data_IF_363432187770
#
_entry.id   IF_363432187770
#
_cell.length_a   1.000
_cell.length_b   1.000
_cell.length_c   1.000
_cell.angle_alpha   90.00
_cell.angle_beta   90.00
_cell.angle_gamma   90.00
#
_symmetry.space_group_name_H-M   'P 1'
#
loop_
_entity.id
_entity.type
_entity.pdbx_description
1 polymer ?
#
# COMPACT_ATOMS: atom_id res chain seq x y z
N UNK A 1 -14.20 -1.77 5.57
CA UNK A 1 -12.36 -1.00 4.87
C UNK A 1 -11.66 -1.84 4.14
N UNK A 2 -11.68 -1.08 2.91
CA UNK A 2 -11.37 -1.52 1.67
C UNK A 2 -9.37 -1.39 2.20
N UNK A 3 -8.95 -2.12 1.06
CA UNK A 3 -7.35 -1.92 1.25
C UNK A 3 -6.80 -0.20 1.18
N UNK A 4 -7.41 0.50 0.59
CA UNK A 4 -6.37 2.10 0.45
C UNK A 4 -6.88 2.74 1.94
N UNK A 5 -7.76 2.43 2.37
CA UNK A 5 -7.95 3.05 3.91
C UNK A 5 -7.23 2.07 4.65
N UNK A 6 -7.02 0.74 4.74
CA UNK A 6 -6.33 -0.36 5.66
C UNK A 6 -4.80 0.60 5.49
N UNK A 7 -3.94 0.61 4.04
CA UNK A 7 -2.85 1.05 3.79
C UNK A 7 -2.44 2.58 4.37
N UNK A 8 -3.57 3.48 4.54
CA UNK A 8 -3.65 4.41 4.98
C UNK A 8 -3.50 4.60 6.02
N UNK A 9 -4.03 3.60 7.03
CA UNK A 9 -3.89 3.51 8.56
C UNK A 9 -2.96 3.17 8.97
N UNK A 10 -2.07 1.64 8.37
CA UNK A 10 -0.63 1.74 8.59
C UNK A 10 0.34 2.43 8.69
N UNK A 11 -0.01 3.42 6.90
CA UNK A 11 1.43 4.53 6.96
C UNK A 11 0.96 5.63 8.36
N UNK A 12 -0.38 5.99 8.70
CA UNK A 12 -0.23 6.54 10.15
C UNK A 12 0.39 5.92 10.73
N UNK A 13 0.49 5.43 11.25
CA UNK A 13 0.90 4.15 12.15
C UNK A 13 2.88 4.27 12.24
N UNK A 14 2.62 3.82 11.31
CA UNK A 14 4.77 4.39 11.22
C UNK A 14 4.80 5.19 10.69
N UNK A 15 4.56 6.61 10.58
CA UNK A 15 4.90 7.79 10.52
C UNK A 15 4.50 7.86 12.30
N UNK A 16 3.71 7.73 13.44
CA UNK A 16 3.48 7.57 14.77
C UNK A 16 4.46 6.90 15.11
N UNK A 17 5.24 5.75 15.23
CA UNK A 17 5.98 5.32 15.19
C UNK A 17 7.35 5.69 15.22
N UNK A 18 7.34 6.80 14.15
CA UNK A 18 8.99 7.21 13.66
C UNK A 18 9.05 8.80 14.66
N UNK A 19 7.71 8.86 15.03
CA UNK A 19 7.60 10.41 15.99
C UNK A 19 7.52 9.72 17.53
N UNK A 20 7.98 8.74 17.38
CA UNK A 20 8.35 8.18 19.34
C UNK A 20 9.67 7.73 19.25
N UNK A 21 10.42 7.65 18.80
CA UNK A 21 11.53 7.12 18.73
C UNK A 21 12.65 7.79 18.85
N UNK A 22 12.69 9.03 19.35
CA UNK A 22 13.33 10.19 20.02
C UNK A 22 14.00 10.12 21.51
N UNK A 23 13.65 8.75 21.57
CA UNK A 23 13.65 8.04 23.00
C UNK A 23 15.08 7.89 23.33
N UNK A 24 16.07 7.86 24.64
CA UNK A 24 17.48 7.72 24.93
C UNK A 24 18.32 6.44 24.38
N UNK A 25 17.06 5.27 23.95
CA UNK A 25 17.61 3.77 23.71
C UNK A 25 17.92 3.53 22.84
N UNK A 26 18.95 4.37 21.42
CA UNK A 26 18.85 4.05 20.62
C UNK A 26 20.44 3.80 20.63
N UNK A 27 21.11 3.14 21.50
CA UNK A 27 22.45 2.62 22.15
C UNK A 27 22.63 1.28 21.25
N UNK A 28 21.53 0.79 21.09
CA UNK A 28 21.54 -0.96 20.57
C UNK A 28 21.04 -1.17 18.98
N UNK A 29 20.51 0.04 18.50
CA UNK A 29 20.24 0.05 16.52
C UNK A 29 21.19 0.40 16.10
N UNK A 30 21.66 -0.39 15.00
CA UNK A 30 23.13 0.31 14.21
C UNK A 30 22.58 1.44 13.73
N UNK A 31 22.65 2.85 13.12
CA UNK A 31 22.58 4.03 13.28
C UNK A 31 21.99 4.04 12.14
N UNK A 32 20.78 4.27 11.86
CA UNK A 32 20.35 4.53 10.18
C UNK A 32 19.77 3.35 9.55
N UNK A 33 19.22 2.42 10.98
CA UNK A 33 17.98 1.73 10.06
C UNK A 33 16.34 2.28 10.93
N UNK A 34 16.44 3.02 11.48
CA UNK A 34 15.31 3.83 11.81
C UNK A 34 15.35 5.39 11.62
N UNK A 35 15.52 5.99 10.91
CA UNK A 35 15.95 7.77 10.12
C UNK A 35 14.42 7.84 10.00
N UNK A 36 13.56 8.62 11.04
CA UNK A 36 12.29 9.18 11.12
C UNK A 36 12.16 10.20 10.16
N UNK A 37 13.29 11.01 9.30
CA UNK A 37 12.79 11.67 8.41
C UNK A 37 12.81 10.71 6.71
N UNK A 38 13.36 9.31 6.89
CA UNK A 38 13.55 8.95 5.42
C UNK A 38 11.65 7.78 6.01
N UNK A 39 11.67 7.48 6.99
CA UNK A 39 10.10 6.61 7.04
C UNK A 39 8.89 8.10 6.54
N UNK A 40 8.89 9.13 6.88
CA UNK A 40 8.06 9.94 6.63
C UNK A 40 7.88 10.43 5.08
N UNK A 41 9.49 10.22 4.73
CA UNK A 41 9.75 10.15 3.10
C UNK A 41 8.78 9.19 2.60
N UNK A 42 9.45 7.66 2.84
CA UNK A 42 8.15 6.74 2.06
C UNK A 42 7.08 6.70 2.48
N UNK A 43 6.52 7.12 3.67
CA UNK A 43 4.94 7.49 3.92
C UNK A 43 4.41 8.22 2.81
N UNK A 44 5.15 9.23 2.46
CA UNK A 44 4.41 10.23 1.40
C UNK A 44 4.67 10.00 0.47
N UNK A 45 5.68 8.86 0.04
CA UNK A 45 5.78 8.79 -1.70
C UNK A 45 4.65 7.41 -1.44
N UNK A 46 4.62 6.67 -0.85
CA UNK A 46 3.17 5.66 -0.62
C UNK A 46 1.88 6.69 -0.73
N UNK A 47 1.57 7.24 0.02
CA UNK A 47 0.82 8.16 -0.48
C UNK A 47 0.34 8.28 -1.66
N UNK A 48 1.77 9.35 -2.35
CA UNK A 48 1.39 9.63 -3.63
C UNK A 48 1.01 8.54 -4.63
N UNK A 49 1.50 7.24 -4.78
CA UNK A 49 1.42 6.01 -5.26
C UNK A 49 -0.42 6.17 -5.07
N UNK A 50 -1.09 5.95 -4.16
CA UNK A 50 -2.20 5.61 -3.69
C UNK A 50 -3.04 7.00 -4.41
N UNK A 51 -2.55 7.88 -4.50
CA UNK A 51 -3.42 8.70 -5.05
C UNK A 51 -3.50 9.32 -6.56
N UNK A 52 -2.66 8.43 -6.92
CA UNK A 52 -2.25 7.71 -8.39
C UNK A 52 -3.27 6.36 -8.91
N UNK A 53 -3.04 5.78 -7.78
CA UNK A 53 -3.96 4.30 -7.92
C UNK A 53 -5.10 4.51 -7.65
N UNK A 54 -5.53 5.65 -7.88
CA UNK A 54 -7.22 5.66 -7.06
C UNK A 54 -8.21 4.46 -7.86
N UNK A 55 -9.33 3.98 -7.14
CA UNK A 55 -10.12 3.46 -7.60
C UNK A 55 -11.67 4.72 -8.68
N UNK A 56 -11.44 4.11 -9.93
CA UNK A 56 -12.24 4.90 -10.73
C UNK A 56 -13.79 3.94 -10.76
N UNK A 57 -14.35 4.52 -10.22
CA UNK A 57 -15.55 3.73 -10.41
C UNK A 57 -16.82 4.89 -11.60
N UNK A 58 -17.61 4.03 -12.35
CA UNK A 58 -18.65 4.88 -12.89
C UNK A 58 -18.27 4.92 -14.33
N UNK A 59 -16.79 5.33 -14.46
CA UNK A 59 -16.22 6.12 -16.02
C UNK A 59 -17.01 4.84 -16.69
N UNK A 60 -17.46 5.19 -17.62
CA UNK A 60 -18.41 4.11 -18.81
C UNK A 60 -18.39 2.76 -17.92
N UNK A 61 -18.93 2.44 -17.52
CA UNK A 61 -18.83 1.35 -16.44
C UNK A 61 -18.01 0.46 -16.38
N UNK A 62 -16.66 1.33 -16.34
CA UNK A 62 -15.48 0.57 -15.53
C UNK A 62 -15.16 0.80 -14.07
N UNK A 63 -14.82 -0.46 -13.61
CA UNK A 63 -14.67 -0.71 -12.01
C UNK A 63 -12.86 -1.17 -11.56
N UNK A 64 -11.97 0.16 -11.97
CA UNK A 64 -10.74 -0.32 -11.44
C UNK A 64 -9.90 0.35 -11.75
N UNK A 65 -8.47 0.56 -12.15
CA UNK A 65 -7.29 1.75 -11.80
C UNK A 65 -6.91 2.46 -12.83
N UNK A 66 -7.15 3.24 -12.99
CA UNK A 66 -6.71 4.31 -14.61
C UNK A 66 -5.30 4.56 -14.58
N UNK A 67 -4.37 4.61 -13.83
CA UNK A 67 -3.17 4.58 -13.73
C UNK A 67 -2.18 3.46 -14.33
N UNK A 68 -2.93 2.11 -14.26
CA UNK A 68 -2.66 1.12 -14.45
C UNK A 68 -3.30 0.85 -15.99
N UNK A 69 -4.27 1.68 -16.78
CA UNK A 69 -4.57 1.37 -18.00
C UNK A 69 -5.94 0.69 -18.07
N UNK A 70 -6.66 0.82 -19.01
CA UNK A 70 -7.72 0.39 -19.29
C UNK A 70 -7.83 -0.59 -20.27
N UNK A 71 -6.55 -1.54 -20.54
CA UNK A 71 -6.28 -2.51 -21.73
C UNK A 71 -7.54 -3.72 -21.64
N UNK A 72 -8.68 -3.62 -21.98
CA UNK A 72 -9.35 -4.65 -22.12
C UNK A 72 -9.51 -6.12 -21.74
N UNK A 73 -9.07 -6.10 -20.56
CA UNK A 73 -8.95 -7.72 -19.98
C UNK A 73 -9.21 -7.03 -18.41
N UNK A 74 -10.43 -7.26 -18.12
CA UNK A 74 -11.02 -7.08 -17.06
C UNK A 74 -10.38 -7.83 -15.89
N UNK A 75 -9.21 -8.64 -16.19
CA UNK A 75 -9.27 -10.13 -15.09
C UNK A 75 -8.23 -9.09 -13.81
N UNK A 76 -7.85 -8.02 -13.72
CA UNK A 76 -7.53 -7.78 -12.23
C UNK A 76 -7.92 -6.51 -11.48
N UNK A 77 -8.99 -5.67 -11.95
CA UNK A 77 -10.30 -4.70 -11.13
C UNK A 77 -9.57 -3.77 -10.58
N UNK A 78 -10.06 -3.41 -9.35
CA UNK A 78 -9.63 -2.96 -8.53
C UNK A 78 -10.05 -3.50 -7.29
N UNK A 79 -8.93 -3.90 -6.29
CA UNK A 79 -7.42 -3.11 -6.04
C UNK A 79 -6.67 -4.13 -6.86
N UNK A 80 -5.62 -2.47 -8.25
CA UNK A 80 -4.86 -3.15 -9.02
C UNK A 80 -3.53 -3.85 -8.10
N UNK A 81 -3.11 -4.48 -9.19
CA UNK A 81 -1.37 -5.40 -8.69
C UNK A 81 -0.73 -4.21 -7.64
N UNK A 82 -0.46 -3.28 -7.87
CA UNK A 82 0.51 -2.58 -7.13
C UNK A 82 0.16 -2.13 -5.72
N UNK A 83 -1.45 -1.59 -5.95
CA UNK A 83 -1.71 -1.89 -4.64
C UNK A 83 -1.68 -2.86 -3.80
N UNK A 84 -1.92 -4.15 -4.44
CA UNK A 84 -1.87 -5.50 -3.48
C UNK A 84 -0.56 -5.53 -2.99
N UNK A 85 0.31 -5.29 -3.84
CA UNK A 85 2.04 -5.48 -3.58
C UNK A 85 2.26 -4.46 -2.30
N UNK A 86 2.03 -3.16 -2.46
CA UNK A 86 2.09 -2.66 -1.23
C UNK A 86 1.40 -3.04 -0.26
N UNK A 87 -0.18 -3.33 -0.08
CA UNK A 87 -0.41 -4.23 0.91
C UNK A 87 0.42 -5.09 1.71
N UNK A 88 1.26 -6.08 0.83
CA UNK A 88 1.87 -7.09 0.84
C UNK A 88 2.32 -7.20 2.24
N UNK A 89 3.19 -5.87 2.38
CA UNK A 89 4.01 -5.52 3.74
C UNK A 89 3.38 -5.99 4.83
N UNK A 90 2.09 -5.79 5.35
CA UNK A 90 1.25 -6.44 5.86
C UNK A 90 0.26 -7.68 6.16
N UNK A 91 0.71 -8.48 5.09
CA UNK A 91 0.05 -9.40 5.73
C UNK A 91 0.07 -10.33 6.69
N UNK A 92 0.95 -10.01 7.87
CA UNK A 92 1.26 -10.76 9.20
C UNK A 92 -0.59 -9.53 10.30
N UNK A 93 -0.62 -8.73 9.71
CA UNK A 93 -1.82 -7.75 10.46
C UNK A 93 -3.07 -8.57 10.23
N UNK A 94 -3.59 -8.29 11.79
CA UNK A 94 -4.79 -9.12 11.44
C UNK A 94 -5.82 -8.37 11.07
N UNK A 95 -5.79 -7.21 11.09
CA UNK A 95 -6.61 -6.43 9.78
C UNK A 95 -6.49 -6.66 8.23
N UNK A 96 -5.60 -7.27 7.65
CA UNK A 96 -5.33 -7.74 5.93
C UNK A 96 -5.71 -8.55 6.05
N UNK A 97 -6.31 -8.53 5.02
CA UNK A 97 -7.40 -9.64 3.67
C UNK A 97 -6.55 -10.43 3.16
N UNK A 98 -6.95 -11.59 3.21
CA UNK A 98 -6.22 -12.63 2.53
C UNK A 98 -6.14 -12.42 0.59
N UNK A 99 -7.37 -11.82 0.43
CA UNK A 99 -7.89 -11.54 -0.81
C UNK A 99 -7.18 -10.62 -1.36
N UNK A 100 -6.34 -9.80 -0.66
CA UNK A 100 -5.43 -8.72 -1.09
C UNK A 100 -4.01 -9.03 -1.17
N UNK A 101 -3.80 -10.46 -1.13
CA UNK A 101 -2.72 -10.81 -1.52
C UNK A 101 -2.08 -10.73 -3.49
N UNK A 102 -0.52 -10.16 -3.72
CA UNK A 102 -0.26 -10.44 -5.03
C UNK A 102 -1.15 -11.71 -5.55
N UNK A 103 -1.30 -12.15 -6.79
CA UNK A 103 -1.08 -12.96 -7.79
C UNK A 103 -2.26 -13.75 -7.43
N UNK A 104 -3.59 -13.76 -6.36
CA UNK A 104 -4.58 -14.29 -6.58
C UNK A 104 -6.18 -14.15 -7.19
N UNK A 105 -5.87 -13.66 -8.55
CA UNK A 105 -6.88 -12.99 -9.48
C UNK A 105 -6.18 -13.07 -10.73
N UNK A 106 -6.79 -13.92 -11.38
CA UNK A 106 -5.98 -13.51 -13.10
C UNK A 106 -4.74 -15.02 -13.11
N UNK A 107 -5.03 -16.12 -13.94
CA UNK A 107 -4.15 -16.88 -14.32
C UNK A 107 -3.03 -16.54 -15.37
N UNK A 108 -2.04 -16.77 -15.10
CA UNK A 108 -0.75 -16.02 -15.93
C UNK A 108 -1.22 -17.26 -17.01
N UNK A 109 -1.59 -17.10 -18.06
CA UNK A 109 -1.65 -17.55 -19.28
C UNK A 109 -0.27 -16.97 -20.34
N UNK A 110 1.06 -17.94 -20.31
CA UNK A 110 2.42 -17.62 -20.83
C UNK A 110 1.90 -17.75 -22.98
#
# INVERSE_FOLDING_TARGET
MGITEFLLARLAEEEAAAGRDGGDDDARRPRGWHDPARVRAECAAVRTVLGLHQRADDIWGFDGCLVCGNVADTTHGYPCPTVRVLAAVWDGHPDYRAEWAPGRGGHHVV
#
